data_IF_003274524154
#
_entry.id   IF_003274524154
#
_cell.length_a   1.000
_cell.length_b   1.000
_cell.length_c   1.000
_cell.angle_alpha   90.00
_cell.angle_beta   90.00
_cell.angle_gamma   90.00
#
_symmetry.space_group_name_H-M   'P 1'
#
loop_
_entity.id
_entity.type
_entity.pdbx_description
1 polymer ?
#
# COMPACT_ATOMS: atom_id res chain seq x y z
N UNK A 1 -14.71 -4.17 -12.83
CA UNK A 1 -13.84 -3.22 -12.54
C UNK A 1 -12.52 -4.33 -11.10
N UNK A 2 -13.14 -4.73 -10.30
CA UNK A 2 -12.27 -5.41 -9.76
C UNK A 2 -11.40 -6.51 -10.12
N UNK A 3 -11.86 -7.55 -11.06
CA UNK A 3 -11.31 -8.59 -11.73
C UNK A 3 -10.65 -7.66 -12.51
N UNK A 4 -10.58 -6.73 -13.19
CA UNK A 4 -9.53 -5.99 -14.20
C UNK A 4 -8.33 -5.21 -13.37
N UNK A 5 -8.02 -5.37 -11.82
CA UNK A 5 -7.42 -4.26 -11.21
C UNK A 5 -6.64 -5.62 -10.58
N UNK A 6 -7.41 -6.70 -10.40
CA UNK A 6 -6.35 -8.06 -10.18
C UNK A 6 -5.49 -8.54 -11.09
N UNK A 7 -6.53 -8.58 -12.38
CA UNK A 7 -5.65 -9.11 -13.14
C UNK A 7 -4.29 -7.77 -13.60
N UNK A 8 -4.40 -6.95 -13.41
CA UNK A 8 -3.62 -5.95 -13.40
C UNK A 8 -2.07 -6.19 -12.56
N UNK A 9 -2.55 -5.88 -11.31
CA UNK A 9 -1.63 -6.35 -10.25
C UNK A 9 -0.50 -7.73 -10.33
N UNK A 10 -1.63 -8.41 -10.86
CA UNK A 10 -0.90 -9.92 -11.07
C UNK A 10 -0.04 -10.20 -12.32
N UNK A 11 -0.52 -9.19 -12.73
CA UNK A 11 0.31 -8.60 -14.52
C UNK A 11 1.53 -7.85 -14.48
N UNK A 12 1.53 -6.86 -13.30
CA UNK A 12 3.10 -6.36 -12.87
C UNK A 12 3.72 -6.96 -11.96
N UNK A 13 3.09 -8.04 -10.59
CA UNK A 13 4.05 -9.14 -10.47
C UNK A 13 4.70 -9.86 -10.98
N UNK A 14 4.32 -10.39 -12.48
CA UNK A 14 4.77 -11.09 -13.23
C UNK A 14 6.24 -10.57 -14.15
N UNK A 15 5.55 -9.52 -14.38
CA UNK A 15 6.34 -8.69 -15.33
C UNK A 15 7.88 -8.81 -14.40
N UNK A 16 7.33 -8.39 -12.99
CA UNK A 16 8.75 -8.47 -12.01
C UNK A 16 9.59 -9.70 -11.51
N UNK A 17 8.62 -10.45 -11.62
CA UNK A 17 9.42 -11.89 -11.68
C UNK A 17 10.12 -12.31 -12.73
N UNK A 18 9.45 -12.17 -14.07
CA UNK A 18 9.54 -12.31 -15.41
C UNK A 18 11.48 -11.55 -15.68
N UNK A 19 11.70 -10.16 -15.16
CA UNK A 19 12.69 -9.18 -15.46
C UNK A 19 14.18 -10.00 -14.67
N UNK A 20 13.31 -10.35 -12.85
CA UNK A 20 14.92 -10.46 -12.29
C UNK A 20 14.94 -11.91 -12.87
N UNK A 21 14.16 -12.96 -13.54
CA UNK A 21 14.61 -14.26 -13.58
C UNK A 21 15.31 -13.61 -14.54
N UNK A 22 15.04 -12.93 -15.77
CA UNK A 22 15.80 -12.72 -16.81
C UNK A 22 17.52 -12.23 -16.42
N UNK A 23 17.34 -11.18 -15.56
CA UNK A 23 18.53 -10.55 -15.04
C UNK A 23 19.35 -12.10 -14.32
N UNK A 24 18.77 -12.90 -13.44
CA UNK A 24 19.43 -13.53 -12.80
C UNK A 24 19.90 -14.75 -13.52
N UNK A 25 19.63 -14.82 -14.83
CA UNK A 25 20.03 -15.95 -15.78
C UNK A 25 21.34 -15.22 -16.38
N UNK A 26 21.49 -14.21 -16.91
CA UNK A 26 21.91 -13.36 -17.69
C UNK A 26 23.52 -13.38 -16.47
N UNK A 27 23.38 -13.10 -15.50
CA UNK A 27 24.46 -12.59 -14.76
C UNK A 27 25.28 -13.91 -13.63
N UNK A 28 24.08 -14.89 -13.98
CA UNK A 28 24.81 -16.34 -13.54
C UNK A 28 25.89 -16.97 -13.59
N UNK A 29 27.38 -16.91 -13.48
CA UNK A 29 28.40 -17.04 -13.85
C UNK A 29 29.46 -16.65 -13.28
N UNK A 30 29.23 -15.63 -13.28
CA UNK A 30 30.84 -14.43 -12.58
C UNK A 30 30.81 -13.46 -11.04
N UNK A 31 31.57 -13.90 -10.26
CA UNK A 31 31.29 -12.82 -9.00
C UNK A 31 31.03 -11.45 -9.57
N UNK A 32 31.34 -10.88 -10.15
CA UNK A 32 30.43 -9.10 -10.43
C UNK A 32 29.46 -9.36 -10.55
N UNK A 33 28.62 -10.86 -11.37
CA UNK A 33 27.18 -10.43 -11.65
C UNK A 33 26.79 -10.78 -10.07
N UNK A 34 27.14 -11.21 -9.62
CA UNK A 34 25.95 -11.89 -8.10
C UNK A 34 26.11 -10.41 -7.05
N UNK A 35 26.94 -9.35 -7.27
CA UNK A 35 26.88 -7.96 -6.54
C UNK A 35 26.54 -7.09 -7.70
N UNK A 36 25.99 -6.84 -9.15
CA UNK A 36 24.92 -6.10 -9.54
C UNK A 36 23.82 -7.04 -9.12
N UNK A 37 23.47 -8.23 -8.79
CA UNK A 37 22.04 -8.90 -9.00
C UNK A 37 21.78 -8.83 -7.23
N UNK A 38 22.46 -8.01 -6.24
CA UNK A 38 22.50 -7.90 -5.04
C UNK A 38 22.07 -6.39 -5.09
N UNK A 39 22.74 -5.95 -5.83
CA UNK A 39 22.16 -4.29 -5.62
C UNK A 39 20.80 -3.92 -6.82
N UNK A 40 20.50 -4.74 -7.72
CA UNK A 40 19.18 -4.87 -8.35
C UNK A 40 18.04 -5.05 -7.14
N UNK A 41 18.62 -6.43 -6.32
CA UNK A 41 17.50 -6.59 -5.22
C UNK A 41 17.15 -5.30 -4.36
N UNK A 42 18.40 -5.05 -3.95
CA UNK A 42 18.16 -3.79 -2.80
C UNK A 42 17.65 -2.97 -3.35
N UNK A 43 17.46 -1.88 -5.08
CA UNK A 43 17.05 -1.21 -5.43
C UNK A 43 15.68 -1.48 -5.74
N UNK A 44 15.09 -2.84 -5.63
CA UNK A 44 13.85 -3.34 -5.88
C UNK A 44 13.23 -3.53 -4.79
N UNK A 45 13.62 -3.74 -3.42
CA UNK A 45 13.22 -3.84 -1.99
C UNK A 45 13.13 -2.29 -1.74
N UNK A 46 14.10 -1.26 -2.17
CA UNK A 46 13.75 0.30 -1.66
C UNK A 46 12.88 0.26 -2.43
N UNK A 47 12.36 0.23 -3.63
CA UNK A 47 11.55 0.59 -4.79
C UNK A 47 10.14 0.30 -3.81
N UNK A 48 9.79 -0.65 -3.54
CA UNK A 48 8.83 -1.17 -2.87
C UNK A 48 8.08 -0.41 -1.56
N UNK A 49 9.44 0.16 -1.03
CA UNK A 49 8.73 0.91 0.23
C UNK A 49 8.91 2.70 0.31
N UNK A 50 10.05 2.66 -0.54
CA UNK A 50 9.71 4.35 -0.59
C UNK A 50 9.69 5.06 -1.86
N UNK A 51 8.84 4.31 -2.73
CA UNK A 51 8.71 4.46 -4.24
C UNK A 51 9.26 4.72 -4.86
N UNK A 52 8.23 5.00 -6.43
CA UNK A 52 9.21 5.38 -7.44
C UNK A 52 10.51 6.26 -7.78
N UNK A 53 10.17 7.17 -7.35
CA UNK A 53 10.92 8.44 -7.53
C UNK A 53 12.19 8.14 -6.54
N UNK A 54 12.80 8.21 -5.50
CA UNK A 54 13.72 8.27 -4.85
C UNK A 54 14.56 7.21 -4.98
N UNK A 55 14.34 6.11 -5.40
CA UNK A 55 15.15 5.13 -5.99
C UNK A 55 15.98 4.82 -7.85
N UNK A 56 14.93 5.76 -8.36
CA UNK A 56 15.60 6.14 -9.55
C UNK A 56 16.31 6.98 -9.95
N UNK A 57 16.18 8.37 -8.84
CA UNK A 57 17.57 8.81 -8.56
C UNK A 57 18.83 8.79 -8.14
N UNK A 58 18.42 7.46 -6.81
CA UNK A 58 20.06 6.53 -6.88
C UNK A 58 20.21 6.02 -7.85
N UNK A 59 19.50 5.35 -8.55
CA UNK A 59 19.76 4.75 -9.43
C UNK A 59 20.32 5.34 -10.34
N UNK A 60 20.52 6.52 -11.38
CA UNK A 60 20.21 7.37 -11.86
C UNK A 60 22.18 7.93 -11.38
N UNK A 61 21.91 8.53 -10.12
CA UNK A 61 23.38 8.30 -9.94
C UNK A 61 24.50 7.78 -9.68
N UNK A 62 24.30 6.07 -9.22
CA UNK A 62 25.19 5.07 -9.33
C UNK A 62 25.74 5.06 -11.03
N UNK A 63 24.92 4.58 -12.04
CA UNK A 63 24.64 4.57 -13.52
C UNK A 63 25.92 5.76 -13.99
N UNK A 64 25.95 7.17 -13.42
CA UNK A 64 26.34 7.90 -13.95
C UNK A 64 28.24 7.38 -13.30
N UNK A 65 28.03 7.48 -11.93
CA UNK A 65 29.43 6.88 -11.40
C UNK A 65 30.17 6.25 -11.94
N UNK A 66 29.32 5.02 -12.38
CA UNK A 66 30.02 3.80 -12.54
C UNK A 66 30.30 3.76 -14.12
N UNK A 67 29.35 4.93 -15.11
CA UNK A 67 29.57 5.01 -16.32
C UNK A 67 30.75 5.99 -16.77
N UNK A 68 31.01 6.75 -15.65
CA UNK A 68 32.60 7.96 -15.69
C UNK A 68 33.52 7.06 -15.20
N UNK A 69 33.68 6.33 -14.12
CA UNK A 69 34.76 5.10 -14.30
C UNK A 69 35.14 4.47 -15.81
N UNK A 70 33.71 3.84 -16.27
CA UNK A 70 34.38 3.26 -17.25
C UNK A 70 34.80 4.07 -18.37
N UNK A 71 34.30 4.90 -18.90
CA UNK A 71 35.28 6.21 -19.70
C UNK A 71 36.16 6.46 -19.49
N UNK A 72 36.42 6.80 -18.30
CA UNK A 72 37.58 6.75 -17.96
C UNK A 72 38.76 5.92 -18.03
N UNK A 73 38.59 4.93 -17.89
CA UNK A 73 39.59 3.64 -18.08
C UNK A 73 39.47 3.18 -19.61
N UNK A 74 38.98 3.55 -20.17
CA UNK A 74 38.62 3.53 -21.64
C UNK A 74 39.25 4.93 -22.77
N UNK A 75 39.74 6.16 -22.00
CA UNK A 75 40.70 6.91 -22.04
C UNK A 75 41.52 6.89 -22.20
N UNK A 76 42.19 6.36 -21.00
CA UNK A 76 43.63 6.27 -20.26
C UNK A 76 44.13 5.30 -21.17
N UNK A 77 43.45 4.52 -22.18
CA UNK A 77 44.03 3.58 -22.96
C UNK A 77 44.33 1.89 -22.52
N UNK A 78 43.99 1.75 -20.87
CA UNK A 78 43.58 0.67 -20.58
C UNK A 78 43.17 -0.28 -22.23
N UNK A 79 44.20 -1.29 -22.54
CA UNK A 79 44.07 -2.29 -23.44
C UNK A 79 42.30 -2.70 -23.08
N UNK A 80 41.96 -3.02 -24.17
CA UNK A 80 40.30 -3.07 -23.90
C UNK A 80 40.26 -4.75 -24.11
N UNK A 81 40.78 -5.47 -22.93
CA UNK A 81 40.31 -6.73 -22.62
C UNK A 81 38.86 -7.43 -23.28
N UNK A 82 38.78 -8.82 -23.58
CA UNK A 82 37.34 -9.06 -23.95
C UNK A 82 36.74 -8.64 -23.06
N UNK A 83 36.76 -9.24 -21.70
CA UNK A 83 36.17 -8.86 -20.02
C UNK A 83 35.62 -7.81 -20.35
N UNK A 84 36.28 -6.61 -20.92
CA UNK A 84 35.98 -4.72 -20.49
C UNK A 84 34.78 -4.58 -21.13
N UNK A 85 34.43 -5.09 -22.90
CA UNK A 85 33.93 -4.88 -24.36
C UNK A 85 32.68 -5.90 -23.47
N UNK A 86 32.15 -7.13 -23.12
CA UNK A 86 31.60 -8.00 -22.08
C UNK A 86 30.77 -7.19 -21.08
N UNK A 87 31.62 -6.56 -20.19
CA UNK A 87 31.00 -5.90 -19.33
C UNK A 87 30.24 -4.70 -19.59
N UNK A 88 30.88 -3.49 -20.49
CA UNK A 88 30.32 -2.76 -21.47
C UNK A 88 28.69 -3.11 -22.27
N UNK A 89 28.59 -4.66 -22.70
CA UNK A 89 27.59 -4.40 -23.18
C UNK A 89 26.40 -4.97 -22.31
N UNK A 90 27.22 -5.86 -21.37
CA UNK A 90 26.03 -6.34 -20.35
C UNK A 90 25.70 -4.90 -19.24
N UNK A 91 26.79 -3.87 -18.88
CA UNK A 91 26.08 -2.74 -18.32
C UNK A 91 25.05 -1.80 -19.02
N UNK A 92 25.27 -1.90 -20.18
CA UNK A 92 23.70 -1.39 -20.81
C UNK A 92 22.31 -2.16 -20.96
N UNK A 93 22.77 -3.30 -21.11
CA UNK A 93 21.32 -3.86 -21.03
C UNK A 93 21.35 -4.29 -19.13
N UNK A 94 22.10 -4.57 -18.38
CA UNK A 94 21.88 -4.39 -17.32
C UNK A 94 20.86 -3.02 -16.36
N UNK A 95 21.08 -2.02 -17.34
CA UNK A 95 20.93 -0.69 -17.10
C UNK A 95 19.42 -0.44 -17.37
N UNK A 96 18.98 -0.94 -18.88
CA UNK A 96 17.68 -0.83 -18.94
C UNK A 96 16.71 -1.44 -18.54
N UNK A 97 17.22 -2.88 -18.62
CA UNK A 97 16.09 -3.21 -17.50
C UNK A 97 16.27 -3.01 -16.47
N UNK A 98 17.37 -2.68 -15.15
CA UNK A 98 16.88 -2.14 -13.92
C UNK A 98 16.07 -0.79 -13.58
N UNK A 99 16.16 0.27 -14.73
CA UNK A 99 14.91 1.30 -15.22
C UNK A 99 14.10 0.51 -14.92
N UNK A 100 13.50 -0.74 -15.92
CA UNK A 100 12.15 -0.69 -16.31
C UNK A 100 11.97 -1.29 -15.11
N UNK A 101 12.68 -2.33 -13.98
CA UNK A 101 11.97 -2.68 -13.08
C UNK A 101 11.71 -2.13 -11.47
N UNK A 102 12.09 -0.85 -11.48
CA UNK A 102 12.04 0.08 -10.43
C UNK A 102 10.78 1.13 -11.14
N UNK A 103 10.67 1.01 -12.05
CA UNK A 103 9.36 1.88 -12.77
C UNK A 103 8.22 1.11 -12.62
N UNK A 104 8.30 -0.24 -13.13
CA UNK A 104 7.36 -1.35 -12.28
C UNK A 104 6.83 -1.47 -10.96
N UNK A 105 8.17 -1.70 -10.19
CA UNK A 105 8.05 -1.77 -8.82
C UNK A 105 7.55 -0.98 -7.92
N UNK A 106 7.79 0.94 -8.56
CA UNK A 106 7.02 1.69 -7.23
C UNK A 106 6.52 2.21 -8.49
N UNK A 107 5.67 1.70 -9.53
CA UNK A 107 4.43 1.69 -9.47
C UNK A 107 3.18 0.68 -8.60
N UNK A 108 3.81 -0.32 -8.39
CA UNK A 108 2.99 -1.24 -7.80
C UNK A 108 3.26 -0.69 -6.42
N UNK A 109 4.07 0.08 -5.70
CA UNK A 109 4.00 0.60 -4.13
C UNK A 109 3.00 1.93 -4.10
N UNK A 110 2.77 2.62 -5.73
CA UNK A 110 1.94 3.77 -5.57
C UNK A 110 0.12 2.68 -5.60
N UNK A 111 -0.29 2.07 -6.14
CA UNK A 111 -1.10 1.29 -6.44
C UNK A 111 -1.65 0.06 -5.38
N UNK A 112 -0.64 0.10 -4.28
CA UNK A 112 -0.84 -0.11 -2.70
C UNK A 112 -1.46 0.57 -2.07
N UNK A 113 -0.51 1.99 -2.15
CA UNK A 113 -0.50 3.18 -0.93
C UNK A 113 -1.80 3.62 -1.32
N UNK A 114 -2.57 3.97 -2.59
CA UNK A 114 -3.93 4.45 -3.20
C UNK A 114 -4.62 3.43 -2.90
N UNK A 115 -4.53 1.89 -3.04
CA UNK A 115 -5.55 1.56 -1.93
C UNK A 115 -6.04 0.97 -0.96
N UNK A 116 -4.67 1.09 -0.05
CA UNK A 116 -4.95 1.33 1.47
C UNK A 116 -5.35 2.51 2.11
N UNK A 117 -5.25 3.93 1.06
CA UNK A 117 -6.06 4.95 1.42
C UNK A 117 -7.29 4.81 1.31
N UNK A 118 -7.72 4.26 0.14
CA UNK A 118 -9.40 4.10 -0.37
C UNK A 118 -10.02 3.44 0.68
N UNK A 119 -9.31 1.78 1.28
CA UNK A 119 -9.48 1.36 2.25
C UNK A 119 -10.45 1.58 3.42
N UNK A 120 -9.28 2.58 4.25
CA UNK A 120 -9.21 3.68 5.19
C UNK A 120 -10.79 4.81 4.78
N UNK A 121 -10.54 5.33 3.40
CA UNK A 121 -11.72 5.90 3.72
C UNK A 121 -13.44 5.17 3.92
N UNK A 122 -13.21 3.92 2.91
CA UNK A 122 -14.18 3.86 2.98
C UNK A 122 -14.88 3.02 4.58
N UNK A 123 -13.83 2.26 5.09
CA UNK A 123 -14.01 2.10 6.66
C UNK A 123 -14.26 3.24 7.39
N UNK A 124 -13.53 4.48 7.12
CA UNK A 124 -14.22 5.28 7.78
C UNK A 124 -15.53 5.90 7.94
N UNK A 125 -15.81 5.64 5.87
CA UNK A 125 -17.37 5.87 5.51
C UNK A 125 -18.63 5.01 6.51
N UNK A 126 -17.62 3.59 6.40
CA UNK A 126 -19.11 2.57 6.77
C UNK A 126 -18.79 2.68 8.88
N UNK A 127 -18.20 3.10 9.20
CA UNK A 127 -18.24 3.35 10.72
C UNK A 127 -18.95 4.45 11.10
N UNK A 128 -19.27 5.46 9.83
CA UNK A 128 -19.50 6.76 9.82
C UNK A 128 -21.57 6.57 9.57
N UNK A 129 -21.61 5.38 8.92
CA UNK A 129 -22.64 4.89 8.24
C UNK A 129 -23.47 3.89 8.88
N UNK A 130 -22.74 3.35 9.75
CA UNK A 130 -22.96 2.09 10.98
C UNK A 130 -23.38 3.26 11.88
N UNK A 131 -23.87 3.99 12.12
CA UNK A 131 -24.50 4.87 13.04
C UNK A 131 -25.65 4.44 13.82
N UNK A 132 -26.48 3.49 13.01
CA UNK A 132 -27.89 3.36 13.41
C UNK A 132 -27.64 1.68 13.59
N UNK A 133 -28.65 1.16 14.42
CA UNK A 133 -28.63 -0.06 14.96
C UNK A 133 -29.88 -0.71 14.39
N UNK A 134 -29.31 -1.53 13.08
CA UNK A 134 -30.54 -2.41 12.48
C UNK A 134 -31.66 -3.07 12.97
N UNK A 135 -31.75 -3.63 14.49
CA UNK A 135 -32.76 -3.75 14.94
C UNK A 135 -33.88 -2.83 15.78
N UNK A 136 -33.29 -1.79 16.29
CA UNK A 136 -34.06 -0.49 16.51
C UNK A 136 -34.18 0.53 15.83
N UNK A 137 -33.65 0.67 15.18
CA UNK A 137 -33.68 1.83 14.38
C UNK A 137 -32.99 3.42 14.78
N UNK A 138 -32.29 3.16 16.63
CA UNK A 138 -31.76 4.20 16.91
C UNK A 138 -30.25 3.89 16.78
N UNK A 139 -30.01 5.47 17.07
CA UNK A 139 -28.24 4.75 16.86
C UNK A 139 -27.70 4.20 18.09
N UNK A 140 -26.55 3.73 17.30
CA UNK A 140 -25.63 2.51 17.87
C UNK A 140 -25.21 3.66 19.00
N UNK A 141 -23.93 2.17 20.30
CA UNK A 141 -23.54 2.72 21.34
C UNK A 141 -22.44 3.68 20.87
N UNK A 142 -21.95 3.66 20.11
CA UNK A 142 -20.44 4.12 19.32
C UNK A 142 -20.65 5.42 19.08
N UNK A 143 -22.18 5.64 18.30
CA UNK A 143 -22.72 6.83 17.94
C UNK A 143 -23.17 7.69 19.39
N UNK A 144 -23.84 6.97 19.71
CA UNK A 144 -24.45 7.62 20.93
C UNK A 144 -23.42 8.04 22.09
N UNK A 145 -22.22 7.55 21.90
CA UNK A 145 -21.69 7.73 23.08
C UNK A 145 -20.10 9.26 22.51
N UNK A 146 -20.02 9.27 21.14
CA UNK A 146 -19.65 10.03 20.24
C UNK A 146 -20.36 11.19 20.60
N UNK A 147 -21.77 11.41 20.11
CA UNK A 147 -22.67 12.60 20.78
C UNK A 147 -22.91 13.11 22.11
N UNK A 148 -22.63 12.12 22.80
CA UNK A 148 -22.96 12.90 24.60
C UNK A 148 -21.15 13.51 24.65
N UNK A 149 -20.18 12.83 24.46
CA UNK A 149 -19.27 13.58 24.64
C UNK A 149 -18.77 15.11 23.70
N UNK A 150 -19.18 14.94 22.51
CA UNK A 150 -19.24 16.05 22.11
C UNK A 150 -20.09 17.23 22.70
N UNK A 151 -21.23 16.78 23.05
CA UNK A 151 -22.24 17.50 23.56
C UNK A 151 -21.61 17.90 24.91
N UNK A 152 -21.17 16.94 25.82
CA UNK A 152 -20.65 17.45 26.91
C UNK A 152 -19.30 18.39 27.00
N UNK A 153 -18.35 18.52 25.78
CA UNK A 153 -17.62 19.23 25.28
C UNK A 153 -17.88 20.68 25.03
N UNK A 154 -19.24 20.68 24.22
CA UNK A 154 -20.03 22.09 23.99
C UNK A 154 -20.61 22.95 24.61
N UNK A 155 -20.99 21.36 26.01
CA UNK A 155 -21.74 22.13 27.29
C UNK A 155 -20.82 23.20 28.16
N UNK A 156 -19.55 21.82 28.05
CA UNK A 156 -18.36 22.97 29.09
C UNK A 156 -17.67 23.74 28.39
N UNK A 157 -17.65 24.10 27.37
CA UNK A 157 -17.13 25.37 26.32
C UNK A 157 -18.52 26.69 26.51
N UNK A 158 -19.59 26.64 26.35
CA UNK A 158 -20.92 27.25 26.19
C UNK A 158 -21.14 27.70 27.76
N UNK A 159 -20.79 26.74 28.62
CA UNK A 159 -21.46 26.74 30.42
C UNK A 159 -23.22 26.79 29.98
N UNK A 160 -23.48 25.92 29.56
CA UNK A 160 -24.55 24.96 29.22
C UNK A 160 -25.00 23.66 30.44
N UNK A 161 -26.07 23.49 30.96
CA UNK A 161 -26.56 22.31 31.13
C UNK A 161 -26.43 21.62 30.34
N UNK A 162 -25.69 20.38 30.40
CA UNK A 162 -25.91 18.70 29.91
C UNK A 162 -27.13 17.98 30.35
N UNK A 163 -28.61 17.13 29.82
CA UNK A 163 -28.64 16.32 31.01
C UNK A 163 -29.19 15.10 29.86
N UNK A 164 -28.77 13.83 30.43
CA UNK A 164 -28.70 12.28 29.82
C UNK A 164 -30.18 11.32 30.53
N UNK A 165 -30.97 11.10 29.52
CA UNK A 165 -31.77 10.03 29.96
C UNK A 165 -31.24 8.04 29.67
N UNK A 166 -31.47 7.81 30.73
CA UNK A 166 -31.43 6.30 30.19
C UNK A 166 -32.66 5.70 30.61
N UNK A 167 -33.03 4.56 29.26
CA UNK A 167 -34.57 3.58 29.44
C UNK A 167 -33.90 2.61 29.75
N UNK A 168 -34.93 1.82 30.35
CA UNK A 168 -34.65 0.26 30.03
C UNK A 168 -35.98 -0.10 30.30
N UNK A 169 -36.43 -1.48 29.64
CA UNK A 169 -37.41 -1.81 29.35
C UNK A 169 -37.40 -2.89 30.31
N UNK A 170 -37.95 -3.01 31.65
CA UNK A 170 -37.80 -4.26 32.30
C UNK A 170 -38.48 -5.45 32.04
N UNK A 171 -38.46 -6.70 31.70
CA UNK A 171 -38.86 -8.11 32.28
C UNK A 171 -38.78 -8.31 30.22
N UNK A 172 -38.26 -7.35 29.21
CA UNK A 172 -37.79 -7.60 28.13
C UNK A 172 -37.72 -8.51 27.55
N UNK A 173 -36.93 -9.71 28.23
CA UNK A 173 -36.73 -11.04 28.10
C UNK A 173 -37.96 -11.99 27.97
N UNK A 174 -38.74 -11.72 29.08
CA UNK A 174 -39.57 -12.57 29.11
C UNK A 174 -41.37 -11.96 28.00
N UNK A 175 -41.02 -10.81 27.78
CA UNK A 175 -41.62 -10.25 26.71
C UNK A 175 -41.67 -10.87 25.33
N UNK A 176 -40.19 -11.18 24.97
CA UNK A 176 -39.66 -11.59 23.95
C UNK A 176 -40.11 -13.05 23.35
N UNK A 177 -40.41 -13.87 24.65
CA UNK A 177 -40.65 -15.56 25.23
C UNK A 177 -41.95 -15.48 24.40
N UNK A 178 -42.98 -14.22 25.06
CA UNK A 178 -44.42 -14.40 25.15
C UNK A 178 -44.99 -14.44 24.01
N UNK A 179 -44.37 -13.04 23.31
CA UNK A 179 -45.21 -12.55 22.08
C UNK A 179 -43.99 -13.17 20.55
N UNK A 180 -44.51 -12.99 19.50
CA UNK A 180 -43.50 -13.56 17.92
C UNK A 180 -42.57 -12.28 17.30
N UNK A 181 -41.86 -12.71 16.78
CA UNK A 181 -40.33 -11.83 16.45
C UNK A 181 -41.53 -10.22 15.81
N UNK A 182 -42.08 -10.41 14.76
CA UNK A 182 -43.42 -9.23 14.41
C UNK A 182 -43.82 -8.45 15.24
N UNK A 183 -44.11 -8.80 16.86
CA UNK A 183 -44.90 -8.00 18.02
C UNK A 183 -43.59 -7.16 18.49
N UNK A 184 -42.70 -7.64 18.55
CA UNK A 184 -41.16 -7.37 19.09
C UNK A 184 -40.65 -6.03 18.53
N UNK A 185 -40.89 -6.21 17.07
CA UNK A 185 -40.84 -5.33 16.12
C UNK A 185 -41.22 -3.70 16.04
N UNK A 186 -42.35 -3.95 16.82
CA UNK A 186 -43.68 -3.11 16.60
C UNK A 186 -43.11 -2.43 17.95
N UNK A 187 -42.48 -2.65 18.97
CA UNK A 187 -42.09 -1.61 20.06
C UNK A 187 -41.52 -0.56 19.83
N UNK A 188 -40.55 -0.56 18.61
CA UNK A 188 -39.68 0.30 18.08
C UNK A 188 -40.13 1.14 17.16
N UNK A 189 -41.13 1.04 16.84
CA UNK A 189 -41.88 2.30 15.41
C UNK A 189 -42.35 3.18 16.20
#
# INVERSE_FOLDING_TARGET
MRDNMLTMINLMLVTLVVITSSMTYFLMGNAEGLVLLLIAGLLMVGSLYFGTLPILMTTLVLFFVSGSILFYNVLIGANMNQQMQYFLDVFLYYGLALIVLIIVAGKLHEYMMERMQQLRQQEERLTKYVAIDVDTGFDNQTRMMTEVFEEMRRADRYDLNFALVFFKIENYKEFKRLYSADEVLHMWK
#
